data_IF_601607510818
#
_entry.id   IF_601607510818
#
_cell.length_a   1.000
_cell.length_b   1.000
_cell.length_c   1.000
_cell.angle_alpha   90.00
_cell.angle_beta   90.00
_cell.angle_gamma   90.00
#
_symmetry.space_group_name_H-M   'P 1'
#
loop_
_entity.id
_entity.type
_entity.pdbx_description
1 polymer ?
#
# COMPACT_ATOMS: atom_id res chain seq x y z
N UNK A 1 -19.81 16.23 -21.20
CA UNK A 1 -19.09 15.18 -19.52
C UNK A 1 -18.36 16.44 -19.39
N UNK A 2 -18.36 16.32 -18.03
CA UNK A 2 -16.94 17.49 -17.40
C UNK A 2 -15.73 16.80 -17.26
N UNK A 3 -14.84 17.60 -17.77
CA UNK A 3 -13.58 16.49 -17.27
C UNK A 3 -12.65 16.77 -16.00
N UNK A 4 -13.49 17.40 -15.10
CA UNK A 4 -12.87 17.74 -13.89
C UNK A 4 -13.91 16.36 -12.66
N UNK A 5 -15.00 15.94 -13.22
CA UNK A 5 -16.15 14.99 -12.52
C UNK A 5 -14.91 13.60 -13.09
N UNK A 6 -14.84 13.48 -14.46
CA UNK A 6 -13.74 12.23 -14.81
C UNK A 6 -12.55 12.24 -13.97
N UNK A 7 -12.12 13.49 -13.75
CA UNK A 7 -10.69 13.35 -12.63
C UNK A 7 -10.65 12.77 -11.50
N UNK A 8 -12.28 13.60 -10.76
CA UNK A 8 -12.37 13.21 -9.46
C UNK A 8 -12.46 11.49 -9.18
N UNK A 9 -13.36 10.59 -10.43
CA UNK A 9 -14.05 9.90 -10.06
C UNK A 9 -12.50 8.81 -10.36
N UNK A 10 -11.67 9.02 -11.21
CA UNK A 10 -10.37 8.44 -11.51
C UNK A 10 -9.56 8.80 -10.23
N UNK A 11 -9.07 9.87 -9.56
CA UNK A 11 -8.63 9.49 -8.37
C UNK A 11 -9.10 8.80 -7.34
N UNK A 12 -10.57 8.91 -7.15
CA UNK A 12 -11.37 7.73 -6.37
C UNK A 12 -11.07 6.13 -6.44
N UNK A 13 -10.89 6.28 -7.99
CA UNK A 13 -10.63 4.95 -8.20
C UNK A 13 -9.30 4.34 -7.41
N UNK A 14 -8.05 5.22 -8.47
CA UNK A 14 -7.08 5.03 -8.07
C UNK A 14 -6.89 5.36 -6.40
N UNK A 15 -7.64 5.76 -5.51
CA UNK A 15 -6.94 5.67 -4.00
C UNK A 15 -7.85 4.10 -3.52
N UNK A 16 -8.65 3.55 -3.99
CA UNK A 16 -9.62 2.62 -3.76
C UNK A 16 -8.90 1.46 -4.14
N UNK A 17 -7.88 1.38 -5.38
CA UNK A 17 -6.81 0.52 -5.95
C UNK A 17 -5.47 0.45 -4.78
N UNK A 18 -4.81 1.69 -4.30
CA UNK A 18 -4.35 1.87 -3.33
C UNK A 18 -4.31 1.35 -1.84
N UNK A 19 -5.47 1.62 -1.19
CA UNK A 19 -5.86 1.18 -0.49
C UNK A 19 -5.85 -0.49 -0.38
N UNK A 20 -6.66 -0.97 -1.54
CA UNK A 20 -6.35 -2.84 -1.50
C UNK A 20 -4.76 -3.01 -1.74
N UNK A 21 -4.03 -2.21 -2.78
CA UNK A 21 -2.80 -2.76 -2.62
C UNK A 21 -1.96 -3.15 -1.29
N UNK A 22 -2.38 -1.33 -0.48
CA UNK A 22 -1.60 -1.55 1.19
C UNK A 22 -2.39 -2.90 1.65
N UNK A 23 -3.66 -3.36 1.79
CA UNK A 23 -3.67 -4.96 2.75
C UNK A 23 -3.41 -6.17 2.04
N UNK A 24 -3.25 -6.05 0.64
CA UNK A 24 -2.75 -6.97 0.49
C UNK A 24 -1.21 -7.00 0.38
N UNK A 25 -0.39 -6.26 0.72
CA UNK A 25 1.12 -5.72 1.12
C UNK A 25 0.95 -6.73 2.25
N UNK A 26 0.22 -6.20 3.23
CA UNK A 26 0.13 -6.49 4.56
C UNK A 26 -0.11 -7.40 4.90
N UNK A 27 -0.61 -8.60 4.36
CA UNK A 27 -1.37 -9.65 4.18
C UNK A 27 -0.01 -10.42 3.89
N UNK A 28 0.52 -10.08 2.98
CA UNK A 28 1.98 -10.81 2.50
C UNK A 28 3.22 -10.85 3.99
N UNK A 29 3.17 -9.56 4.16
CA UNK A 29 4.06 -9.15 5.25
C UNK A 29 3.80 -10.22 6.58
N UNK A 30 2.71 -10.41 6.68
CA UNK A 30 2.27 -10.81 8.17
C UNK A 30 2.77 -12.86 7.53
N UNK A 31 2.06 -12.93 6.23
CA UNK A 31 2.83 -14.37 6.04
C UNK A 31 4.09 -14.78 6.11
N UNK A 32 4.93 -13.61 4.90
CA UNK A 32 6.21 -13.90 5.25
C UNK A 32 6.95 -14.02 6.68
N UNK A 33 6.53 -12.83 7.88
CA UNK A 33 7.15 -13.14 9.11
C UNK A 33 6.71 -14.77 9.63
N UNK A 34 5.63 -15.28 9.42
CA UNK A 34 5.28 -16.48 9.98
C UNK A 34 6.34 -17.18 9.48
N UNK A 35 6.75 -17.36 7.62
CA UNK A 35 7.57 -18.04 7.47
C UNK A 35 8.80 -17.97 7.94
N UNK A 36 9.03 -16.66 8.57
CA UNK A 36 10.54 -16.28 8.83
C UNK A 36 10.79 -17.03 10.53
N UNK A 37 9.78 -17.01 11.07
CA UNK A 37 9.27 -17.95 12.73
C UNK A 37 9.82 -19.47 12.60
N UNK A 38 8.82 -20.09 11.43
CA UNK A 38 8.76 -20.84 11.29
C UNK A 38 10.23 -21.89 10.71
N UNK A 39 10.85 -21.23 10.29
CA UNK A 39 11.97 -21.53 9.80
C UNK A 39 12.92 -21.78 10.78
N UNK A 40 12.98 -20.54 11.71
CA UNK A 40 13.93 -20.31 12.66
C UNK A 40 13.59 -21.33 13.47
N UNK A 41 12.44 -21.77 13.93
CA UNK A 41 11.78 -23.17 14.87
C UNK A 41 12.57 -24.02 14.30
N UNK A 42 12.62 -24.35 13.44
CA UNK A 42 13.27 -25.25 12.45
C UNK A 42 14.62 -25.87 12.68
N UNK A 43 15.64 -24.54 12.64
CA UNK A 43 17.10 -24.47 12.45
C UNK A 43 17.46 -24.00 11.59
N UNK A 44 16.37 -23.93 10.26
CA UNK A 44 16.75 -23.14 9.06
C UNK A 44 17.26 -21.66 8.78
N UNK A 45 18.69 -21.59 7.80
CA UNK A 45 18.67 -20.08 7.69
C UNK A 45 17.86 -19.70 7.09
N UNK A 46 17.40 -18.04 7.76
CA UNK A 46 16.48 -17.27 7.43
C UNK A 46 16.86 -15.85 6.38
N UNK A 47 18.30 -16.39 6.29
CA UNK A 47 18.58 -15.30 5.19
C UNK A 47 17.97 -14.86 3.65
N UNK A 48 17.34 -15.17 2.86
CA UNK A 48 16.33 -15.55 1.82
C UNK A 48 15.33 -15.07 2.22
N UNK A 49 15.07 -15.36 3.47
CA UNK A 49 13.40 -14.81 3.99
C UNK A 49 13.37 -13.64 4.38
N UNK A 50 14.40 -13.52 5.09
CA UNK A 50 14.84 -12.21 4.98
C UNK A 50 14.91 -10.64 4.53
N UNK A 51 15.42 -11.23 3.79
CA UNK A 51 15.62 -10.11 2.11
C UNK A 51 14.32 -10.09 1.70
N UNK A 52 13.41 -11.01 1.43
CA UNK A 52 11.86 -11.32 0.90
C UNK A 52 10.96 -10.48 1.57
N UNK A 53 11.11 -10.26 3.05
CA UNK A 53 10.72 -9.19 4.18
C UNK A 53 10.84 -8.13 3.92
N UNK A 54 12.06 -7.71 3.92
CA UNK A 54 12.62 -6.41 3.66
C UNK A 54 12.16 -5.78 2.15
N UNK A 55 12.08 -6.56 1.44
CA UNK A 55 11.48 -6.10 0.14
C UNK A 55 10.36 -5.91 0.42
N UNK A 56 9.20 -6.62 0.80
CA UNK A 56 7.85 -6.50 1.06
C UNK A 56 7.45 -5.43 1.66
N UNK A 57 8.70 -5.26 2.72
CA UNK A 57 8.29 -3.85 3.69
C UNK A 57 8.33 -2.47 3.23
N UNK A 58 9.49 -2.39 1.79
CA UNK A 58 9.55 -1.62 1.22
C UNK A 58 8.60 -0.88 0.35
N UNK A 59 7.81 -2.26 -0.28
CA UNK A 59 7.11 -2.07 -1.32
C UNK A 59 5.47 -1.86 -0.48
N UNK A 60 5.04 -1.55 1.17
CA UNK A 60 4.35 -1.49 2.00
C UNK A 60 4.59 0.11 1.43
N UNK A 61 5.65 0.30 2.40
CA UNK A 61 5.53 2.41 2.29
C UNK A 61 5.31 3.00 1.01
N UNK A 62 6.03 2.40 0.26
CA UNK A 62 6.02 3.16 -0.62
C UNK A 62 4.14 3.21 -1.49
N UNK A 63 3.40 2.38 -0.93
CA UNK A 63 1.58 1.72 -1.67
C UNK A 63 1.31 3.11 -0.23
N UNK A 64 1.42 3.21 0.76
CA UNK A 64 1.58 4.32 1.99
C UNK A 64 1.45 5.14 1.73
N UNK A 65 2.83 5.74 1.24
CA UNK A 65 3.13 7.10 0.63
C UNK A 65 1.87 7.33 -0.68
N UNK A 66 1.91 6.24 -1.79
CA UNK A 66 0.70 7.00 -2.70
C UNK A 66 -0.37 6.84 -2.38
N UNK A 67 -1.02 6.09 -1.46
CA UNK A 67 -2.29 6.80 -0.86
C UNK A 67 -2.47 8.07 0.07
N UNK A 68 -1.54 8.67 0.21
CA UNK A 68 -1.13 9.66 1.48
C UNK A 68 -1.21 10.82 0.10
N UNK A 69 -0.89 10.33 -0.89
CA UNK A 69 -0.53 11.27 -2.11
C UNK A 69 -1.96 12.04 -2.54
N UNK A 70 -2.82 10.33 -2.77
CA UNK A 70 -3.82 10.83 -3.22
C UNK A 70 -5.08 11.01 -2.67
N UNK A 71 -5.22 10.80 -0.93
CA UNK A 71 -5.98 11.47 -0.13
C UNK A 71 -5.61 12.91 0.26
N UNK A 72 -4.08 13.97 0.06
CA UNK A 72 -4.03 14.83 -0.03
C UNK A 72 -4.82 16.13 -1.09
N UNK A 73 -4.32 14.80 -2.53
CA UNK A 73 -5.43 15.26 -3.37
C UNK A 73 -6.69 16.13 -3.66
N UNK A 74 -7.19 14.74 -3.36
CA UNK A 74 -8.69 14.44 -3.11
C UNK A 74 -9.03 15.67 -1.79
N UNK A 75 -8.75 15.81 -0.81
CA UNK A 75 -9.03 16.80 0.58
C UNK A 75 -8.80 18.05 0.05
N UNK A 76 -7.53 18.50 -1.06
CA UNK A 76 -7.55 19.61 -1.31
C UNK A 76 -8.48 20.00 -2.45
N UNK A 77 -9.50 19.31 -3.36
CA UNK A 77 -10.00 19.48 -4.03
C UNK A 77 -11.63 19.90 -3.61
N UNK A 78 -11.97 18.86 -2.39
CA UNK A 78 -13.06 19.25 -1.17
C UNK A 78 -12.90 20.45 -1.03
N UNK A 79 -11.79 21.00 -0.62
CA UNK A 79 -11.32 22.07 -0.01
C UNK A 79 -11.93 23.60 -1.02
N UNK A 80 -11.29 23.00 -1.79
CA UNK A 80 -11.70 23.85 -2.89
C UNK A 80 -12.84 24.22 -3.80
N UNK A 81 -13.31 23.04 -3.82
CA UNK A 81 -14.85 23.03 -4.15
C UNK A 81 -15.92 23.31 -3.21
N UNK A 82 -15.78 23.06 -2.02
CA UNK A 82 -16.54 24.16 -0.86
C UNK A 82 -16.32 25.29 -0.41
N UNK A 83 -15.08 25.74 -1.26
CA UNK A 83 -15.23 27.66 -0.80
C UNK A 83 -15.62 28.21 -2.49
#
# INVERSE_FOLDING_TARGET
MQPEDNTDSSLVAELAKADGQVREMVACVDRQRQLIWDLAEAGSDISSAQIVLDSLLISVFLWVKERQRLHSVLHARSTEAAA
#
